data_IF_167344316521
#
_entry.id   IF_167344316521
#
_cell.length_a   1.000
_cell.length_b   1.000
_cell.length_c   1.000
_cell.angle_alpha   90.00
_cell.angle_beta   90.00
_cell.angle_gamma   90.00
#
_symmetry.space_group_name_H-M   'P 1'
#
loop_
_entity.id
_entity.type
_entity.pdbx_description
1 polymer ?
#
# COMPACT_ATOMS: atom_id res chain seq x y z
N UNK A 1 -14.78 -1.82 -4.98
CA UNK A 1 -14.54 -1.32 -3.80
C UNK A 1 -14.97 -2.06 -2.99
N UNK A 2 -14.04 -1.38 -1.58
CA UNK A 2 -13.97 -2.75 -0.33
C UNK A 2 -14.71 -1.67 1.06
N UNK A 3 -13.97 -0.61 1.01
CA UNK A 3 -14.33 0.75 1.88
C UNK A 3 -14.07 2.14 1.18
N UNK A 4 -14.74 2.57 1.86
CA UNK A 4 -14.72 4.26 1.83
C UNK A 4 -14.96 5.54 2.69
N UNK A 5 -14.77 6.73 2.91
CA UNK A 5 -15.09 7.28 3.46
C UNK A 5 -15.16 8.90 2.92
N UNK A 6 -15.26 9.96 3.63
CA UNK A 6 -15.36 10.90 3.25
C UNK A 6 -14.60 11.53 2.00
N UNK A 7 -12.95 11.24 2.42
CA UNK A 7 -12.45 11.83 1.50
C UNK A 7 -11.24 10.79 0.61
N UNK A 8 -11.61 9.24 0.55
CA UNK A 8 -10.86 8.58 0.29
C UNK A 8 -11.74 7.25 -0.17
N UNK A 9 -11.25 6.23 -1.07
CA UNK A 9 -11.61 5.00 -1.01
C UNK A 9 -10.55 4.02 -1.12
N UNK A 10 -10.81 2.40 -1.36
CA UNK A 10 -10.26 1.54 -0.78
C UNK A 10 -10.54 0.65 -2.37
N UNK A 11 -10.22 0.08 -2.58
CA UNK A 11 -10.19 -1.62 -3.77
C UNK A 11 -9.11 -2.14 -3.72
N UNK A 12 -9.31 -3.40 -4.19
CA UNK A 12 -8.42 -4.44 -4.65
C UNK A 12 -7.85 -3.97 -5.85
N UNK A 13 -6.35 -4.15 -6.23
CA UNK A 13 -5.26 -3.82 -6.81
C UNK A 13 -5.61 -5.08 -8.00
N UNK A 14 -5.77 -4.70 -8.98
CA UNK A 14 -6.07 -5.36 -10.72
C UNK A 14 -5.14 -6.75 -10.77
N UNK A 15 -3.89 -6.48 -10.17
CA UNK A 15 -3.01 -7.26 -10.15
C UNK A 15 -1.93 -7.26 -8.92
N UNK A 16 -2.50 -8.15 -7.78
CA UNK A 16 -1.88 -7.89 -7.15
C UNK A 16 -0.78 -8.77 -6.39
N UNK A 17 0.08 -8.25 -5.61
CA UNK A 17 1.32 -9.03 -5.39
C UNK A 17 1.08 -10.13 -4.69
N UNK A 18 -0.12 -10.15 -3.49
CA UNK A 18 -0.49 -10.93 -2.95
C UNK A 18 -2.33 -11.04 -2.89
N UNK A 19 -2.48 -11.86 -2.16
CA UNK A 19 -4.22 -11.96 -1.51
C UNK A 19 -4.58 -11.04 -0.90
N UNK A 20 -5.15 -9.88 -0.92
CA UNK A 20 -5.87 -9.17 -0.87
C UNK A 20 -5.15 -7.54 -0.44
N UNK A 21 -4.28 -7.81 -1.66
CA UNK A 21 -3.52 -6.14 -1.83
C UNK A 21 -4.71 -5.16 -2.75
N UNK A 22 -4.45 -4.10 -1.50
CA UNK A 22 -4.94 -3.41 -1.79
C UNK A 22 -5.07 -1.70 -2.01
N UNK A 23 -5.61 -0.50 -2.75
CA UNK A 23 -5.20 0.13 -2.70
C UNK A 23 -5.77 1.34 -2.21
N UNK A 24 -5.65 2.31 -1.67
CA UNK A 24 -5.96 3.26 -1.13
C UNK A 24 -5.55 4.67 -1.47
N UNK A 25 -6.76 5.64 -1.97
CA UNK A 25 -6.93 6.59 -2.93
C UNK A 25 -7.37 8.14 -2.04
N UNK A 26 -7.07 9.06 -1.99
CA UNK A 26 -7.98 10.04 -2.21
C UNK A 26 -8.66 10.31 -3.01
N UNK A 27 -9.81 11.12 -2.70
CA UNK A 27 -10.79 11.32 -4.11
C UNK A 27 -10.32 12.19 -5.31
N UNK A 28 -9.75 13.21 -4.51
CA UNK A 28 -9.43 14.31 -5.48
C UNK A 28 -7.87 14.03 -6.37
N UNK A 29 -7.80 14.33 -7.30
CA UNK A 29 -6.75 13.69 -8.54
C UNK A 29 -5.82 14.85 -7.98
N UNK A 30 -4.48 14.01 -7.14
CA UNK A 30 -3.38 14.24 -7.08
C UNK A 30 -2.16 13.38 -7.96
N UNK A 31 -1.29 13.88 -8.56
CA UNK A 31 -0.41 12.58 -8.94
C UNK A 31 0.51 12.25 -7.65
N UNK A 32 1.38 13.35 -7.41
CA UNK A 32 2.18 13.12 -5.89
C UNK A 32 1.59 12.93 -4.68
N UNK A 33 1.85 12.24 -3.56
CA UNK A 33 1.00 11.86 -2.38
C UNK A 33 1.18 13.48 -1.76
N UNK A 34 2.32 13.98 -2.04
CA UNK A 34 2.70 15.17 -1.11
C UNK A 34 2.11 16.58 -1.40
N UNK A 35 1.64 16.73 -2.74
CA UNK A 35 0.15 17.68 -3.20
C UNK A 35 -0.87 16.90 -2.60
N UNK A 36 -1.11 16.28 -1.88
CA UNK A 36 -2.56 15.63 -1.35
C UNK A 36 -2.70 16.45 -0.06
N UNK A 37 -3.99 16.95 -0.19
CA UNK A 37 -4.20 18.01 0.87
C UNK A 37 -4.22 17.14 2.54
N UNK A 38 -3.91 17.63 3.64
CA UNK A 38 -3.47 16.80 5.01
C UNK A 38 -4.38 16.42 5.52
N UNK A 39 -5.90 17.25 5.53
CA UNK A 39 -7.46 16.51 5.48
C UNK A 39 -7.56 14.96 5.26
N UNK A 40 -7.10 15.10 3.38
CA UNK A 40 -7.08 13.74 2.87
C UNK A 40 -5.97 12.99 3.11
N UNK A 41 -5.31 13.25 3.78
CA UNK A 41 -4.12 12.38 3.82
C UNK A 41 -4.65 11.49 4.96
N UNK A 42 -4.76 12.51 6.12
CA UNK A 42 -5.67 12.05 7.28
C UNK A 42 -6.59 11.00 7.10
N UNK A 43 -7.43 11.65 6.51
CA UNK A 43 -8.60 10.19 6.22
C UNK A 43 -8.03 9.23 5.43
N UNK A 44 -7.14 9.08 4.06
CA UNK A 44 -6.64 8.17 3.71
C UNK A 44 -6.01 6.55 4.84
N UNK A 45 -5.45 7.81 5.67
CA UNK A 45 -4.78 6.67 6.25
C UNK A 45 -5.87 6.06 8.06
N UNK A 46 -6.62 6.62 7.79
CA UNK A 46 -7.32 6.33 8.56
C UNK A 46 -8.72 4.88 8.09
N UNK A 47 -8.89 5.30 6.76
CA UNK A 47 -9.52 4.37 5.59
C UNK A 47 -8.24 3.09 5.78
N UNK A 48 -7.01 3.48 5.66
CA UNK A 48 -6.24 2.44 5.55
C UNK A 48 -6.45 1.10 6.84
N UNK A 49 -6.39 1.71 8.24
CA UNK A 49 -7.07 1.18 9.34
C UNK A 49 -7.36 0.15 9.23
N UNK A 50 -8.83 0.96 8.92
CA UNK A 50 -9.93 0.07 8.76
C UNK A 50 -10.24 -1.37 7.14
N UNK A 51 -9.37 -0.62 6.21
CA UNK A 51 -9.27 -2.03 5.29
C UNK A 51 -8.63 -2.77 5.69
N UNK A 52 -7.38 -2.77 6.66
CA UNK A 52 -6.45 -3.81 7.24
C UNK A 52 -7.40 -4.56 8.09
N UNK A 53 -8.38 -4.33 9.52
CA UNK A 53 -9.02 -4.67 9.91
C UNK A 53 -9.82 -5.83 8.93
N UNK A 54 -10.71 -5.38 7.93
CA UNK A 54 -11.51 -6.44 7.32
C UNK A 54 -10.52 -7.25 5.79
N UNK A 55 -9.09 -7.07 5.94
CA UNK A 55 -8.02 -8.03 5.12
C UNK A 55 -7.61 -8.96 6.41
N UNK A 56 -7.65 -9.08 7.52
CA UNK A 56 -7.23 -9.71 8.65
C UNK A 56 -8.45 -10.53 8.82
N UNK A 57 -9.68 -10.33 9.00
CA UNK A 57 -10.78 -11.19 8.67
C UNK A 57 -10.92 -11.98 7.70
N UNK A 58 -10.48 -11.52 6.11
CA UNK A 58 -10.94 -12.15 5.20
C UNK A 58 -9.74 -13.47 4.90
N UNK A 59 -8.75 -12.64 5.07
CA UNK A 59 -7.59 -13.24 4.15
C UNK A 59 -6.69 -13.79 5.59
N UNK A 60 -6.82 -13.38 6.94
CA UNK A 60 -5.69 -13.78 7.85
C UNK A 60 -4.13 -13.55 7.58
N UNK A 61 -3.70 -12.63 6.99
CA UNK A 61 -2.06 -12.59 6.65
C UNK A 61 -1.43 -12.60 7.93
N UNK A 62 -0.26 -12.66 8.16
CA UNK A 62 0.68 -12.76 8.85
C UNK A 62 1.53 -11.71 8.74
N UNK A 63 1.31 -10.93 8.27
CA UNK A 63 2.09 -9.57 8.32
C UNK A 63 1.93 -8.22 7.14
N UNK A 64 1.68 -7.41 7.05
CA UNK A 64 1.97 -6.16 6.12
C UNK A 64 3.10 -5.37 5.54
N UNK A 65 3.37 -5.46 4.06
CA UNK A 65 3.84 -4.22 3.39
C UNK A 65 2.44 -3.00 3.16
N UNK A 66 3.54 -1.39 3.81
CA UNK A 66 2.75 -0.54 3.22
C UNK A 66 3.63 0.34 2.49
N UNK A 67 2.98 0.76 1.32
CA UNK A 67 3.73 1.36 0.79
C UNK A 67 3.29 3.08 -0.63
N UNK A 68 4.32 3.36 -0.86
CA UNK A 68 3.60 4.96 -1.67
C UNK A 68 4.88 5.22 -2.89
N UNK A 69 4.60 5.00 -4.14
CA UNK A 69 5.13 5.76 -4.92
C UNK A 69 5.02 7.00 -5.49
N UNK A 70 5.71 7.78 -5.43
CA UNK A 70 6.18 8.95 -5.85
C UNK A 70 6.98 9.40 -7.11
N UNK A 71 6.19 9.61 -8.19
CA UNK A 71 6.47 9.94 -9.21
C UNK A 71 7.60 9.21 -10.07
N UNK A 72 7.88 8.69 -11.06
CA UNK A 72 8.22 7.69 -12.27
C UNK A 72 10.04 6.97 -11.41
N UNK A 73 10.39 7.82 -11.33
CA UNK A 73 11.66 7.53 -10.21
C UNK A 73 11.27 6.02 -9.32
N UNK A 74 10.45 6.52 -8.37
CA UNK A 74 10.03 5.39 -7.12
C UNK A 74 9.41 4.39 -8.11
N UNK A 75 9.18 4.53 -9.78
CA UNK A 75 8.04 3.16 -9.96
C UNK A 75 6.66 3.74 -10.31
N UNK A 76 6.45 4.84 -9.70
CA UNK A 76 4.72 5.67 -10.53
C UNK A 76 4.72 5.08 -11.19
N UNK A 77 3.27 4.44 -11.62
CA UNK A 77 2.55 4.30 -13.21
C UNK A 77 1.53 4.68 -13.81
N UNK A 78 1.21 5.55 -12.39
CA UNK A 78 -0.54 5.73 -12.02
C UNK A 78 -0.34 7.21 -12.02
N UNK A 79 -0.85 8.35 -12.61
CA UNK A 79 -0.79 9.59 -11.61
C UNK A 79 -1.70 10.11 -11.34
N UNK A 80 -1.98 9.17 -9.48
CA UNK A 80 -3.20 9.16 -8.91
C UNK A 80 -2.26 8.66 -7.83
N UNK A 81 -1.86 9.55 -6.80
CA UNK A 81 -1.61 9.33 -5.59
C UNK A 81 -2.36 8.07 -5.06
N UNK A 82 -1.77 6.63 -4.58
CA UNK A 82 -2.56 5.76 -3.83
C UNK A 82 -0.97 5.26 -3.27
N UNK A 83 -1.68 4.46 -1.88
CA UNK A 83 -1.27 3.69 -0.55
C UNK A 83 -1.47 2.62 -1.07
N UNK A 84 -0.35 1.63 -1.25
CA UNK A 84 -0.45 0.17 -1.23
C UNK A 84 -0.58 -0.62 0.28
N UNK A 85 -1.74 -1.57 0.37
CA UNK A 85 -1.83 -2.28 1.28
C UNK A 85 -1.37 -3.78 1.19
N UNK A 86 -0.35 -4.40 1.18
CA UNK A 86 0.06 -5.84 0.97
C UNK A 86 0.02 -6.67 1.86
N UNK A 87 -1.11 -7.65 2.14
CA UNK A 87 -0.67 -8.74 2.78
C UNK A 87 -0.11 -9.54 2.40
N UNK A 88 1.10 -9.88 3.79
CA UNK A 88 2.40 -10.75 3.59
C UNK A 88 1.77 -12.46 4.37
N UNK A 89 2.18 -13.67 4.05
CA UNK A 89 2.37 -14.93 4.63
C UNK A 89 3.69 -15.34 4.85
N UNK A 90 3.51 -16.46 5.77
CA UNK A 90 4.63 -17.05 5.76
C UNK A 90 5.12 -17.93 4.66
N UNK A 91 5.89 -18.09 4.50
CA UNK A 91 6.52 -18.94 3.68
C UNK A 91 5.86 -18.19 1.79
N UNK A 92 5.43 -16.46 1.44
CA UNK A 92 5.44 -16.36 0.51
C UNK A 92 6.90 -15.69 -0.16
N UNK A 93 7.74 -15.61 0.44
CA UNK A 93 9.39 -15.41 0.01
C UNK A 93 10.34 -16.13 0.97
N UNK A 94 11.70 -16.32 0.09
CA UNK A 94 12.29 -16.93 0.93
C UNK A 94 13.28 -16.40 1.74
N UNK A 95 13.22 -14.96 2.04
CA UNK A 95 13.57 -14.37 3.34
C UNK A 95 13.02 -13.05 3.18
N UNK A 96 11.70 -12.69 4.19
CA UNK A 96 11.37 -11.74 4.14
C UNK A 96 12.15 -10.21 4.66
N UNK A 97 13.28 -10.87 5.27
CA UNK A 97 14.20 -9.41 6.06
C UNK A 97 14.55 -8.13 4.71
N UNK A 98 14.32 -7.20 5.57
CA UNK A 98 14.67 -6.04 4.71
C UNK A 98 13.42 -5.47 4.21
N UNK A 99 11.92 -6.26 3.67
CA UNK A 99 10.87 -5.91 3.63
C UNK A 99 11.23 -4.79 2.11
N UNK A 100 10.71 -3.36 2.35
CA UNK A 100 10.78 -2.36 1.96
C UNK A 100 11.96 -2.31 0.66
N UNK A 101 13.10 -2.28 1.29
CA UNK A 101 14.71 -2.66 0.96
C UNK A 101 14.66 -3.09 -0.20
N UNK A 102 13.84 -4.20 -0.44
CA UNK A 102 13.77 -4.81 -1.98
C UNK A 102 13.48 -3.92 -2.91
N UNK A 103 13.02 -2.39 -2.86
CA UNK A 103 13.20 -1.71 -4.06
C UNK A 103 14.86 -1.21 -4.44
N UNK A 104 15.86 -1.23 -4.45
CA UNK A 104 16.85 -1.71 -4.62
C UNK A 104 17.68 -3.11 -3.80
N UNK A 105 17.34 -3.90 -4.66
CA UNK A 105 18.18 -5.68 -4.17
C UNK A 105 19.32 -5.52 -3.88
N UNK A 106 20.32 -4.80 -4.40
CA UNK A 106 21.39 -4.67 -4.43
C UNK A 106 22.34 -4.43 -2.74
N UNK A 107 20.94 -3.65 -2.09
CA UNK A 107 21.10 -2.99 -0.87
C UNK A 107 19.76 -3.54 0.13
N UNK A 108 19.38 -4.77 -0.25
CA UNK A 108 18.38 -5.40 0.49
C UNK A 108 18.88 -5.42 1.94
N UNK A 109 19.55 -6.66 1.68
CA UNK A 109 20.39 -7.32 3.14
C UNK A 109 21.89 -6.30 3.55
N UNK A 110 21.11 -5.87 4.59
CA UNK A 110 22.00 -5.12 5.58
C UNK A 110 22.39 -5.92 7.03
N UNK A 111 22.49 -7.70 6.40
CA UNK A 111 22.77 -7.74 7.92
C UNK A 111 23.91 -9.12 6.88
N UNK A 112 25.03 -8.53 6.25
CA UNK A 112 25.67 -9.34 6.13
C UNK A 112 27.11 -8.83 6.49
#
# INVERSE_FOLDING_TARGET
MIAESAHSVAFYDRYPVSDGHTLVIPRHHKADLFDVDPEERTDAWALLDTVRELLLERFNPDGFNIGVNTNEAAGQTVDHAHIHLIPRYQGDVEDPRGGIRWVIPGKAPYWD
#
